data_IF_702788621199
#
_entry.id   IF_702788621199
#
_cell.length_a   1.000
_cell.length_b   1.000
_cell.length_c   1.000
_cell.angle_alpha   90.00
_cell.angle_beta   90.00
_cell.angle_gamma   90.00
#
_symmetry.space_group_name_H-M   'P 1'
#
loop_
_entity.id
_entity.type
_entity.pdbx_description
1 polymer ?
#
# COMPACT_ATOMS: atom_id res chain seq x y z
N UNK A 1 -5.46 3.12 23.43
CA UNK A 1 -6.07 4.80 22.70
C UNK A 1 -5.75 4.74 21.23
N UNK A 2 -4.53 4.99 20.94
CA UNK A 2 -4.76 4.92 19.30
C UNK A 2 -5.38 4.43 18.30
N UNK A 3 -5.59 3.30 18.95
CA UNK A 3 -6.47 2.11 18.09
C UNK A 3 -8.19 3.04 17.98
N UNK A 4 -8.70 3.28 18.94
CA UNK A 4 -9.85 3.76 19.27
C UNK A 4 -10.04 5.19 18.30
N UNK A 5 -8.69 5.95 18.14
CA UNK A 5 -8.86 7.18 16.98
C UNK A 5 -8.65 7.20 15.79
N UNK A 6 -7.94 5.73 15.22
CA UNK A 6 -8.03 5.37 14.20
C UNK A 6 -9.57 4.86 13.84
N UNK A 7 -10.20 4.25 14.58
CA UNK A 7 -11.46 4.02 14.49
C UNK A 7 -12.46 4.63 14.05
N UNK A 8 -12.68 5.74 14.69
CA UNK A 8 -13.20 7.00 14.94
C UNK A 8 -12.74 7.63 13.59
N UNK A 9 -11.53 7.89 13.36
CA UNK A 9 -11.36 8.34 11.92
C UNK A 9 -11.33 7.94 10.68
N UNK A 10 -11.46 6.48 11.04
CA UNK A 10 -12.39 5.84 9.75
C UNK A 10 -13.76 5.49 9.82
N UNK A 11 -14.44 5.74 10.66
CA UNK A 11 -16.15 5.82 10.66
C UNK A 11 -16.46 7.14 10.16
N UNK A 12 -15.75 8.42 10.71
CA UNK A 12 -15.66 9.74 10.00
C UNK A 12 -15.78 9.73 8.79
N UNK A 13 -14.79 9.02 8.08
CA UNK A 13 -13.91 9.23 6.71
C UNK A 13 -15.75 8.40 6.15
N UNK A 14 -16.08 7.50 6.45
CA UNK A 14 -16.88 6.27 5.43
C UNK A 14 -18.23 7.18 5.69
N UNK A 15 -18.44 7.70 6.80
CA UNK A 15 -19.87 8.59 6.71
C UNK A 15 -19.61 9.74 5.73
N UNK A 16 -18.74 10.38 5.78
CA UNK A 16 -17.97 11.74 4.64
C UNK A 16 -18.34 11.10 3.21
N UNK A 17 -17.72 9.74 2.98
CA UNK A 17 -17.60 8.89 1.48
C UNK A 17 -19.20 8.48 1.51
N UNK A 18 -19.88 8.21 2.35
CA UNK A 18 -21.30 7.27 1.91
C UNK A 18 -22.33 8.27 1.39
N UNK A 19 -22.05 9.88 2.38
CA UNK A 19 -23.08 10.84 1.86
C UNK A 19 -22.84 11.37 0.29
N UNK A 20 -21.48 11.07 0.05
CA UNK A 20 -20.71 11.91 -0.96
C UNK A 20 -21.64 10.42 -2.28
N UNK A 21 -21.27 9.14 -2.00
CA UNK A 21 -21.66 7.43 -3.12
C UNK A 21 -23.04 7.15 -2.73
N UNK A 22 -23.78 8.14 -2.13
CA UNK A 22 -25.26 7.67 -2.10
C UNK A 22 -26.58 9.24 -1.34
N UNK A 23 -25.55 10.20 -1.76
CA UNK A 23 -27.03 10.94 -1.93
C UNK A 23 -28.49 11.08 -1.83
N UNK A 24 -28.98 10.36 -1.95
CA UNK A 24 -30.61 10.34 -2.30
C UNK A 24 -30.80 9.38 -0.81
N UNK A 25 -29.84 8.76 -0.57
CA UNK A 25 -30.58 7.51 0.27
C UNK A 25 -30.70 7.79 2.00
N UNK A 26 -32.06 8.09 2.25
CA UNK A 26 -32.64 8.79 3.44
C UNK A 26 -32.85 7.60 4.73
N UNK A 27 -32.54 6.30 4.20
CA UNK A 27 -33.17 4.89 4.89
C UNK A 27 -32.05 4.29 5.26
N UNK A 28 -31.99 4.01 6.65
CA UNK A 28 -30.78 3.57 7.05
C UNK A 28 -30.83 1.67 6.81
N UNK A 29 -31.80 1.21 6.58
CA UNK A 29 -32.77 -0.08 5.58
C UNK A 29 -32.17 -0.01 4.34
N UNK A 30 -31.75 0.67 3.53
CA UNK A 30 -30.98 0.83 2.06
C UNK A 30 -29.72 0.58 2.05
N UNK A 31 -28.77 0.87 3.15
CA UNK A 31 -27.51 1.06 3.50
C UNK A 31 -26.89 -0.19 3.82
N UNK A 32 -27.98 -0.56 4.77
CA UNK A 32 -27.27 -2.00 5.59
C UNK A 32 -27.11 -2.80 4.69
N UNK A 33 -27.60 -3.66 3.55
CA UNK A 33 -27.12 -4.60 2.52
C UNK A 33 -25.60 -3.86 2.16
N UNK A 34 -25.52 -2.84 1.56
CA UNK A 34 -24.46 -2.31 1.16
C UNK A 34 -23.21 -2.07 1.90
N UNK A 35 -23.53 -2.26 3.38
CA UNK A 35 -22.18 -2.43 4.08
C UNK A 35 -21.26 -3.99 4.22
N UNK A 36 -22.40 -4.73 3.58
CA UNK A 36 -21.49 -6.18 3.36
C UNK A 36 -21.19 -6.69 1.90
N UNK A 37 -22.09 -6.09 0.81
CA UNK A 37 -21.90 -6.31 -0.62
C UNK A 37 -20.85 -5.00 -0.99
N UNK A 38 -20.94 -4.10 -0.56
CA UNK A 38 -20.37 -2.62 -1.27
C UNK A 38 -21.31 -2.75 -2.42
N UNK A 39 -20.38 -1.03 -2.85
CA UNK A 39 -21.34 -0.87 -4.28
C UNK A 39 -20.87 -1.03 -5.67
N UNK A 40 -21.59 -1.38 -6.47
CA UNK A 40 -21.09 -1.45 -7.72
C UNK A 40 -21.26 -0.18 -8.41
N UNK A 41 -20.12 -0.48 -9.86
CA UNK A 41 -19.21 0.88 -10.63
C UNK A 41 -20.58 1.81 -11.59
N UNK A 42 -21.88 0.65 -11.41
CA UNK A 42 -23.32 1.84 -12.01
C UNK A 42 -23.98 2.23 -11.18
N UNK A 43 -23.82 2.24 -9.70
CA UNK A 43 -24.61 2.52 -8.49
C UNK A 43 -23.85 3.66 -7.88
N UNK A 44 -23.08 3.83 -8.28
CA UNK A 44 -22.39 5.58 -8.22
C UNK A 44 -20.85 5.68 -8.81
N UNK A 45 -20.24 6.69 -9.28
CA UNK A 45 -19.12 7.09 -9.64
C UNK A 45 -18.38 6.68 -8.30
N UNK A 46 -18.55 7.61 -7.16
CA UNK A 46 -17.85 6.99 -5.98
C UNK A 46 -17.63 5.43 -5.22
N UNK A 47 -18.40 4.73 -6.33
CA UNK A 47 -18.62 3.09 -5.74
C UNK A 47 -16.63 2.51 -5.34
N UNK A 48 -15.76 3.32 -6.04
CA UNK A 48 -14.45 2.84 -5.55
C UNK A 48 -13.76 2.82 -3.80
N UNK A 49 -14.57 4.06 -4.11
CA UNK A 49 -14.06 5.13 -2.53
C UNK A 49 -14.84 4.20 -1.50
N UNK A 50 -16.23 3.99 -1.67
CA UNK A 50 -17.16 3.77 -1.12
C UNK A 50 -16.82 2.31 -0.56
N UNK A 51 -16.33 1.28 -1.48
CA UNK A 51 -15.66 -0.27 -1.38
C UNK A 51 -14.34 -0.10 -0.48
N UNK A 52 -13.49 0.90 -0.66
CA UNK A 52 -12.53 0.93 0.10
C UNK A 52 -12.71 1.52 1.78
N UNK A 53 -13.23 2.48 1.76
CA UNK A 53 -13.37 2.96 3.00
C UNK A 53 -14.27 1.49 4.26
N UNK A 54 -15.08 0.78 3.55
CA UNK A 54 -15.52 -0.43 3.59
C UNK A 54 -14.29 -1.54 4.24
N UNK A 55 -13.65 -1.57 3.48
CA UNK A 55 -12.56 -2.66 3.36
C UNK A 55 -11.82 -1.88 4.79
N UNK A 56 -11.47 -0.87 5.04
CA UNK A 56 -10.86 -0.16 5.62
C UNK A 56 -12.04 -0.45 7.19
N UNK A 57 -13.14 -0.56 7.14
CA UNK A 57 -14.07 -0.49 8.34
C UNK A 57 -14.33 -1.92 8.73
N UNK A 58 -14.29 -2.71 7.93
CA UNK A 58 -14.24 -3.79 8.03
C UNK A 58 -12.62 -4.82 8.40
N UNK A 59 -11.41 -3.98 8.17
CA UNK A 59 -10.02 -4.03 8.49
C UNK A 59 -9.98 -4.12 10.38
N UNK A 60 -10.18 -3.03 10.71
CA UNK A 60 -10.30 -3.09 12.30
C UNK A 60 -10.96 -4.22 12.94
N UNK A 61 -11.96 -4.62 12.96
CA UNK A 61 -12.27 -5.45 13.43
C UNK A 61 -11.42 -6.95 13.17
N UNK A 62 -11.32 -7.44 12.07
CA UNK A 62 -10.11 -8.20 11.83
C UNK A 62 -9.15 -8.17 12.56
N UNK A 63 -8.57 -7.04 12.36
CA UNK A 63 -6.98 -6.39 13.29
C UNK A 63 -7.27 -7.04 14.62
N UNK A 64 -8.34 -6.49 15.59
CA UNK A 64 -8.63 -6.44 16.76
C UNK A 64 -8.86 -8.52 17.00
N UNK A 65 -9.31 -8.72 15.89
CA UNK A 65 -9.36 -10.47 16.40
C UNK A 65 -7.98 -11.49 16.07
N UNK A 66 -7.49 -11.29 15.09
CA UNK A 66 -5.78 -10.95 14.76
C UNK A 66 -4.65 -10.72 15.70
N UNK A 67 -4.92 -9.42 16.43
CA UNK A 67 -4.15 -9.28 17.28
C UNK A 67 -4.33 -10.12 18.54
N UNK A 68 -6.03 -10.21 18.94
CA UNK A 68 -6.61 -11.00 19.83
C UNK A 68 -5.56 -12.66 20.01
N UNK A 69 -5.59 -13.29 18.83
CA UNK A 69 -5.06 -14.19 18.46
C UNK A 69 -3.99 -14.41 18.83
N UNK A 70 -3.42 -13.18 18.57
CA UNK A 70 -1.57 -13.31 18.30
C UNK A 70 -1.07 -13.43 19.66
N UNK A 71 -1.88 -12.51 20.83
CA UNK A 71 -1.80 -12.62 22.60
C UNK A 71 -2.05 -13.99 22.98
N UNK A 72 -3.37 -14.30 22.89
CA UNK A 72 -3.53 -15.97 23.14
C UNK A 72 -2.47 -16.99 22.80
N UNK A 73 -1.86 -16.78 21.51
CA UNK A 73 -0.76 -17.86 21.11
C UNK A 73 0.91 -17.08 21.75
N UNK A 74 0.78 -16.27 22.72
CA UNK A 74 1.81 -15.78 23.51
C UNK A 74 3.03 -15.16 22.38
N UNK A 75 2.55 -14.62 21.64
CA UNK A 75 3.43 -13.78 20.46
C UNK A 75 3.71 -14.81 19.56
N UNK A 76 3.57 -16.16 19.41
CA UNK A 76 3.94 -16.71 18.08
C UNK A 76 4.56 -16.12 17.08
N UNK A 77 5.68 -16.06 16.73
CA UNK A 77 6.44 -15.56 15.14
C UNK A 77 5.62 -15.43 14.13
N UNK A 78 4.81 -16.54 13.77
CA UNK A 78 3.61 -16.72 12.58
C UNK A 78 2.60 -15.82 12.70
N UNK A 79 2.12 -15.35 13.82
CA UNK A 79 1.05 -14.78 14.04
C UNK A 79 0.80 -13.31 14.22
N UNK A 80 2.22 -13.03 14.84
CA UNK A 80 3.01 -11.65 14.76
C UNK A 80 3.12 -11.14 13.13
N UNK A 81 3.70 -12.15 12.39
CA UNK A 81 3.65 -12.20 10.75
C UNK A 81 2.57 -12.02 10.25
N UNK A 82 1.51 -12.50 10.56
CA UNK A 82 0.19 -12.42 9.72
C UNK A 82 -0.21 -11.35 10.37
N UNK A 83 -0.45 -11.04 11.72
CA UNK A 83 -0.94 -9.73 12.12
C UNK A 83 -0.31 -8.22 11.48
N UNK A 84 1.49 -8.16 11.22
CA UNK A 84 1.72 -7.03 10.90
C UNK A 84 1.56 -7.12 9.29
N UNK A 85 1.31 -8.24 8.64
CA UNK A 85 1.33 -7.99 6.79
C UNK A 85 -0.35 -7.60 6.87
N UNK A 86 -0.67 -7.94 8.01
CA UNK A 86 -2.18 -7.52 7.25
C UNK A 86 -2.60 -6.29 8.10
N UNK A 87 -1.66 -6.10 8.94
CA UNK A 87 -1.48 -3.99 9.08
C UNK A 87 -0.80 -3.59 7.65
N UNK A 88 0.28 -3.52 7.34
CA UNK A 88 0.11 -3.09 5.95
C UNK A 88 -0.42 -3.14 5.21
N UNK A 89 -1.40 -4.50 4.91
CA UNK A 89 -2.68 -4.04 3.73
C UNK A 89 -3.19 -2.85 4.31
N UNK A 90 -3.91 -2.83 5.47
CA UNK A 90 -4.92 -1.97 5.64
C UNK A 90 -4.15 -0.48 5.58
N UNK A 91 -2.41 -0.32 5.66
CA UNK A 91 -1.63 0.85 5.36
C UNK A 91 -1.94 1.05 3.87
N UNK A 92 -1.74 -0.16 3.02
CA UNK A 92 -2.06 0.22 1.43
C UNK A 92 -3.20 0.76 1.41
N UNK A 93 -4.32 0.36 1.76
CA UNK A 93 -5.58 0.47 1.69
C UNK A 93 -6.25 2.04 1.27
N UNK A 94 -5.41 2.32 2.68
CA UNK A 94 -5.65 3.71 3.26
C UNK A 94 -4.47 4.58 2.35
N UNK A 95 -3.23 4.15 1.93
CA UNK A 95 -3.17 4.98 1.39
C UNK A 95 -3.46 5.06 -0.62
N UNK A 96 -3.97 4.31 -1.02
CA UNK A 96 -4.35 4.19 -2.17
C UNK A 96 -6.45 5.09 -2.31
N UNK A 97 -6.75 4.86 -1.15
CA UNK A 97 -8.11 5.48 -0.79
C UNK A 97 -7.34 6.99 -0.51
N UNK A 98 -6.35 7.75 0.19
CA UNK A 98 -6.51 9.03 -0.33
C UNK A 98 -6.03 9.57 -1.56
N UNK A 99 -5.33 8.95 -2.08
CA UNK A 99 -4.68 8.85 -3.47
C UNK A 99 -6.27 8.82 -4.24
N UNK A 100 -7.02 8.32 -4.66
CA UNK A 100 -8.84 8.57 -5.09
C UNK A 100 -8.85 9.53 -4.52
N UNK A 101 -9.28 9.61 -2.99
CA UNK A 101 -10.25 11.20 -2.58
C UNK A 101 -9.78 12.38 -2.80
N UNK A 102 -7.99 12.86 -3.15
CA UNK A 102 -7.45 13.89 -3.70
C UNK A 102 -7.16 14.14 -5.09
N UNK A 103 -7.55 12.54 -5.97
CA UNK A 103 -7.56 12.90 -7.49
C UNK A 103 -9.48 12.93 -7.52
N UNK A 104 -10.43 12.79 -6.90
CA UNK A 104 -11.87 13.03 -7.20
C UNK A 104 -12.06 14.06 -7.08
N UNK A 105 -11.59 15.36 -5.89
CA UNK A 105 -11.83 16.12 -5.28
C UNK A 105 -10.58 17.46 -5.65
N UNK A 106 -9.47 17.17 -6.39
CA UNK A 106 -8.49 18.18 -6.92
C UNK A 106 -9.25 18.13 -8.37
N UNK A 107 -10.23 17.15 -9.40
CA UNK A 107 -10.24 17.14 -10.57
C UNK A 107 -11.36 17.79 -10.85
N UNK A 108 -11.62 19.21 -10.17
CA UNK A 108 -12.46 20.24 -10.35
C UNK A 108 -11.55 21.47 -11.42
N UNK A 109 -10.06 20.88 -11.21
CA UNK A 109 -9.43 22.13 -11.66
C UNK A 109 -8.28 21.10 -12.76
N UNK A 110 -8.39 21.24 -14.15
CA UNK A 110 -6.99 20.66 -14.91
C UNK A 110 -6.98 19.12 -15.17
N UNK A 111 -6.88 18.39 -14.18
CA UNK A 111 -6.22 17.55 -13.63
C UNK A 111 -6.37 16.01 -14.78
N UNK A 112 -7.16 16.32 -15.74
CA UNK A 112 -7.19 15.48 -17.06
C UNK A 112 -6.06 15.16 -17.96
N UNK A 113 -5.33 16.60 -17.76
CA UNK A 113 -4.56 16.76 -18.66
C UNK A 113 -2.76 16.59 -17.76
N UNK A 114 -2.84 16.35 -16.31
CA UNK A 114 -1.70 15.47 -15.61
C UNK A 114 -1.80 14.65 -15.73
N UNK A 115 -3.20 13.95 -15.05
CA UNK A 115 -2.60 12.44 -15.69
C UNK A 115 -2.27 11.46 -16.93
N UNK A 116 -2.97 12.03 -17.66
CA UNK A 116 -2.79 11.94 -19.41
C UNK A 116 -1.92 12.49 -20.25
N UNK A 117 -0.38 13.18 -19.27
CA UNK A 117 0.69 13.25 -19.69
C UNK A 117 1.40 12.54 -20.49
N UNK A 118 1.55 12.57 -21.86
CA UNK A 118 1.93 11.67 -22.40
C UNK A 118 2.67 10.73 -22.32
N UNK A 119 2.36 9.38 -22.11
CA UNK A 119 2.96 7.84 -21.64
C UNK A 119 2.75 7.37 -23.09
N UNK A 120 4.00 7.05 -23.55
CA UNK A 120 3.65 6.67 -25.06
C UNK A 120 2.74 5.32 -24.82
N UNK A 121 2.40 5.32 -25.88
CA UNK A 121 1.39 3.94 -25.88
C UNK A 121 1.96 2.59 -25.71
N UNK A 122 3.03 2.74 -26.14
CA UNK A 122 3.87 1.56 -26.48
C UNK A 122 4.52 0.99 -25.08
N UNK A 123 4.24 1.62 -24.10
CA UNK A 123 5.03 1.60 -22.83
C UNK A 123 3.90 1.37 -21.61
N UNK A 124 3.02 1.46 -21.91
CA UNK A 124 1.76 1.02 -20.73
C UNK A 124 2.05 -0.14 -20.40
N UNK A 125 2.22 -1.14 -21.00
CA UNK A 125 2.29 -3.27 -20.77
C UNK A 125 3.50 -3.28 -19.80
N UNK A 126 4.64 -1.94 -19.80
CA UNK A 126 6.02 -2.66 -18.90
C UNK A 126 5.79 -1.75 -17.99
N UNK A 127 4.90 -0.67 -17.79
CA UNK A 127 5.25 -0.39 -16.56
C UNK A 127 4.32 -1.05 -15.48
N UNK A 128 3.10 -1.63 -16.43
CA UNK A 128 1.77 -2.51 -15.40
C UNK A 128 3.09 -3.85 -15.07
N UNK A 129 3.47 -4.40 -16.12
CA UNK A 129 4.99 -5.29 -15.36
C UNK A 129 5.97 -4.80 -14.07
N UNK A 130 5.91 -3.37 -14.34
CA UNK A 130 7.03 -3.10 -13.08
C UNK A 130 6.33 -3.19 -11.75
N UNK A 131 4.92 -2.51 -12.56
CA UNK A 131 4.05 -2.19 -11.35
C UNK A 131 3.65 -3.83 -10.25
N UNK A 132 3.50 -4.82 -11.02
CA UNK A 132 3.15 -6.34 -10.64
C UNK A 132 4.82 -6.49 -9.88
N UNK A 133 5.61 -6.24 -10.45
CA UNK A 133 7.24 -6.28 -9.84
C UNK A 133 7.06 -5.67 -8.46
N UNK A 134 7.20 -4.53 -8.35
CA UNK A 134 6.80 -3.58 -7.65
C UNK A 134 5.97 -4.27 -6.08
N UNK A 135 4.96 -4.68 -6.32
CA UNK A 135 4.03 -5.57 -5.63
C UNK A 135 4.32 -6.76 -4.79
N UNK A 136 5.44 -7.46 -5.73
CA UNK A 136 5.60 -8.69 -5.13
C UNK A 136 6.95 -8.61 -4.21
N UNK A 137 7.55 -7.74 -4.91
CA UNK A 137 8.83 -7.33 -4.31
C UNK A 137 8.86 -6.48 -2.80
N UNK A 138 8.05 -5.69 -2.94
CA UNK A 138 7.58 -4.73 -1.18
C UNK A 138 6.71 -6.02 -0.68
N UNK A 139 6.14 -7.17 -1.26
CA UNK A 139 5.49 -7.87 -0.53
C UNK A 139 6.57 -8.96 0.39
N UNK A 140 7.38 -9.32 -0.35
CA UNK A 140 8.30 -10.06 0.12
C UNK A 140 9.48 -9.62 1.14
N UNK A 141 9.97 -8.49 0.97
CA UNK A 141 10.58 -7.43 1.67
C UNK A 141 9.46 -6.83 3.20
N UNK A 142 8.37 -6.89 2.99
CA UNK A 142 7.77 -6.86 4.48
C UNK A 142 7.79 -8.54 5.10
N UNK A 143 7.57 -9.62 4.47
CA UNK A 143 7.77 -10.80 4.54
C UNK A 143 9.03 -11.19 5.28
N UNK A 144 9.75 -10.96 4.95
CA UNK A 144 11.28 -11.08 4.92
C UNK A 144 11.81 -10.43 6.55
N UNK A 145 11.37 -9.25 6.29
CA UNK A 145 11.73 -8.56 7.89
C UNK A 145 10.53 -8.46 8.76
N UNK A 146 9.18 -9.38 8.69
CA UNK A 146 8.63 -9.89 9.63
C UNK A 146 9.47 -11.39 10.40
N UNK A 147 10.24 -12.08 9.21
CA UNK A 147 10.62 -13.34 9.65
C UNK A 147 12.07 -12.85 10.39
N UNK A 148 13.01 -11.81 10.06
CA UNK A 148 14.16 -11.43 10.99
C UNK A 148 13.80 -10.84 12.35
N UNK A 149 12.50 -9.95 12.26
CA UNK A 149 11.98 -10.00 13.45
C UNK A 149 11.59 -10.81 14.29
N UNK A 150 10.99 -11.92 13.76
CA UNK A 150 10.60 -13.34 14.60
C UNK A 150 12.17 -14.10 14.83
N UNK A 151 13.01 -13.96 14.33
CA UNK A 151 14.22 -14.64 14.60
C UNK A 151 14.88 -13.88 15.62
N UNK A 152 15.05 -12.52 15.46
CA UNK A 152 15.85 -11.79 16.19
C UNK A 152 15.48 -11.61 17.75
N UNK A 153 16.52 -11.06 19.04
CA UNK A 153 16.04 -10.87 20.41
C UNK A 153 14.73 -9.59 21.00
N UNK A 154 14.46 -9.42 19.76
CA UNK A 154 13.33 -8.48 19.98
C UNK A 154 11.64 -8.94 19.67
N UNK A 155 11.87 -10.17 19.37
CA UNK A 155 10.52 -10.11 19.17
C UNK A 155 9.44 -10.47 19.87
N UNK A 156 9.59 -9.54 21.08
CA UNK A 156 8.49 -9.33 22.08
C UNK A 156 9.06 -10.11 23.29
N UNK A 157 8.06 -10.71 23.71
CA UNK A 157 8.55 -11.14 25.25
C UNK A 157 9.55 -11.96 24.86
N UNK A 158 10.47 -12.03 26.18
CA UNK A 158 11.61 -13.31 26.28
C UNK A 158 11.48 -14.29 26.52
N UNK A 159 10.02 -14.61 26.42
CA UNK A 159 9.34 -16.36 26.57
C UNK A 159 9.05 -16.87 25.61
N UNK A 160 8.83 -15.87 24.49
CA UNK A 160 8.00 -16.40 23.18
C UNK A 160 9.08 -17.25 22.69
N UNK A 161 8.24 -18.06 21.83
CA UNK A 161 9.11 -18.94 20.78
C UNK A 161 10.03 -17.84 19.68
N UNK A 162 11.33 -18.29 19.15
CA UNK A 162 11.66 -17.44 18.02
C UNK A 162 11.29 -18.32 16.79
N UNK A 163 11.72 -18.01 15.74
CA UNK A 163 12.26 -18.93 14.26
C UNK A 163 13.29 -19.45 14.46
N UNK A 164 13.39 -20.99 14.18
CA UNK A 164 15.05 -21.39 14.17
C UNK A 164 15.60 -20.94 13.35
N UNK A 165 16.03 -20.17 12.50
CA UNK A 165 16.44 -19.93 11.68
C UNK A 165 17.64 -19.45 12.11
N UNK A 166 18.42 -19.66 11.16
CA UNK A 166 19.80 -19.05 11.20
C UNK A 166 19.86 -17.18 11.10
N UNK A 167 19.62 -16.22 12.24
CA UNK A 167 19.58 -15.14 12.25
C UNK A 167 20.57 -14.45 11.08
N UNK A 168 21.92 -14.87 10.82
CA UNK A 168 22.68 -14.32 9.79
C UNK A 168 22.20 -14.81 8.06
N UNK A 169 21.49 -15.85 7.87
CA UNK A 169 21.06 -15.84 7.00
C UNK A 169 20.11 -15.04 6.69
N UNK A 170 18.64 -15.12 7.35
CA UNK A 170 17.46 -14.21 7.51
C UNK A 170 18.01 -13.01 6.85
N UNK A 171 18.77 -12.16 7.89
CA UNK A 171 19.07 -10.77 7.71
C UNK A 171 19.77 -10.61 6.56
N UNK A 172 20.67 -11.10 5.62
CA UNK A 172 21.61 -11.37 4.74
C UNK A 172 20.27 -11.53 3.36
N UNK A 173 19.53 -12.23 3.47
CA UNK A 173 18.51 -12.65 2.55
C UNK A 173 17.40 -11.20 2.06
N UNK A 174 17.23 -10.77 3.77
CA UNK A 174 16.23 -9.65 3.66
C UNK A 174 16.89 -8.32 2.75
N UNK A 175 18.39 -8.64 3.40
CA UNK A 175 18.79 -7.29 2.59
C UNK A 175 19.48 -7.33 1.66
N UNK A 176 19.51 -8.79 0.52
CA UNK A 176 19.75 -9.01 -0.78
C UNK A 176 18.20 -8.27 -1.54
N UNK A 177 17.43 -9.23 -1.01
CA UNK A 177 16.04 -8.15 -1.22
C UNK A 177 15.72 -6.82 -1.40
N UNK A 178 16.48 -6.25 -0.64
CA UNK A 178 16.50 -4.41 -0.87
C UNK A 178 17.53 -3.74 -1.27
N UNK A 179 18.28 -4.42 -1.64
CA UNK A 179 18.95 -4.33 -3.27
C UNK A 179 18.75 -4.28 -4.79
N UNK A 180 17.56 -5.58 -4.57
CA UNK A 180 16.91 -5.97 -5.75
C UNK A 180 15.82 -4.86 -5.88
N UNK A 181 15.05 -5.01 -4.68
CA UNK A 181 14.21 -3.35 -4.63
C UNK A 181 14.99 -1.69 -4.97
N UNK A 182 16.08 -1.28 -5.04
CA UNK A 182 16.80 -0.24 -5.26
C UNK A 182 17.45 -0.41 -6.58
N UNK A 183 17.51 -1.56 -7.17
CA UNK A 183 18.00 -1.80 -8.58
C UNK A 183 17.12 -1.49 -9.02
N UNK A 184 15.76 -2.11 -8.49
CA UNK A 184 14.06 -1.36 -9.75
C UNK A 184 14.21 -0.38 -9.68
N UNK A 185 14.10 0.50 -8.07
CA UNK A 185 13.87 2.07 -8.60
C UNK A 185 14.97 2.74 -9.20
N UNK A 186 16.51 2.28 -9.38
CA UNK A 186 17.27 2.95 -10.42
C UNK A 186 16.88 2.45 -11.60
N UNK A 187 15.86 1.25 -12.12
CA UNK A 187 15.81 1.29 -13.81
C UNK A 187 14.22 2.00 -13.72
N UNK A 188 13.48 2.55 -12.73
CA UNK A 188 12.17 3.27 -12.67
C UNK A 188 12.49 4.56 -13.12
N UNK A 189 13.50 4.84 -12.37
CA UNK A 189 14.20 6.47 -12.68
C UNK A 189 14.83 6.37 -13.76
N UNK A 190 15.71 5.86 -14.62
CA UNK A 190 16.18 5.82 -15.80
C UNK A 190 14.31 6.01 -16.55
N UNK A 191 14.10 4.79 -16.63
CA UNK A 191 12.50 4.53 -17.72
C UNK A 191 12.07 6.03 -17.43
N UNK A 192 11.58 6.88 -16.46
CA UNK A 192 10.77 8.06 -16.07
C UNK A 192 11.98 9.16 -16.68
N UNK A 193 12.84 9.04 -16.82
CA UNK A 193 13.60 10.05 -17.16
C UNK A 193 13.45 10.00 -18.97
N UNK A 194 13.79 8.70 -19.14
CA UNK A 194 13.89 8.12 -20.22
C UNK A 194 12.49 9.12 -21.59
N UNK A 195 11.29 8.69 -20.64
CA UNK A 195 10.12 8.22 -21.35
C UNK A 195 9.25 9.88 -20.96
N UNK A 196 9.83 10.88 -20.34
CA UNK A 196 9.46 12.23 -19.41
C UNK A 196 8.19 11.98 -19.05
N UNK A 197 7.98 10.92 -17.83
CA UNK A 197 6.84 10.66 -16.92
C UNK A 197 6.20 12.43 -16.44
N UNK A 198 5.00 12.06 -15.98
CA UNK A 198 4.86 12.86 -15.37
C UNK A 198 5.66 13.24 -13.97
N UNK A 199 5.62 14.67 -13.51
CA UNK A 199 6.15 15.05 -12.19
C UNK A 199 6.01 14.08 -11.28
N UNK A 200 4.33 14.00 -11.06
CA UNK A 200 3.74 13.24 -9.95
C UNK A 200 4.82 12.20 -10.14
N UNK A 201 4.83 11.12 -11.08
CA UNK A 201 5.54 10.02 -10.85
C UNK A 201 6.55 9.93 -10.49
N UNK A 202 7.47 10.88 -11.00
CA UNK A 202 9.15 11.42 -10.04
C UNK A 202 9.11 11.69 -9.19
N UNK A 203 8.23 12.68 -8.64
CA UNK A 203 8.01 13.18 -7.08
C UNK A 203 7.91 11.80 -6.38
N UNK A 204 7.05 10.65 -6.66
CA UNK A 204 6.35 9.74 -5.25
C UNK A 204 7.24 8.68 -5.62
N UNK A 205 8.52 8.43 -6.99
CA UNK A 205 9.52 7.80 -6.88
C UNK A 205 10.71 8.12 -6.32
N UNK A 206 10.87 9.35 -5.48
CA UNK A 206 11.86 9.78 -4.96
C UNK A 206 11.75 10.22 -3.83
N UNK A 207 10.73 9.89 -2.89
CA UNK A 207 9.48 9.90 -2.35
C UNK A 207 10.31 8.58 -1.51
N UNK A 208 9.84 7.71 -2.40
CA UNK A 208 9.85 6.09 -2.08
C UNK A 208 11.29 6.00 -2.12
N UNK A 209 12.41 6.44 -2.89
CA UNK A 209 14.13 6.16 -2.58
C UNK A 209 14.44 6.92 -1.41
N UNK A 210 14.06 7.86 -0.97
CA UNK A 210 13.84 8.78 0.14
C UNK A 210 14.24 7.87 1.40
N UNK A 211 12.89 7.35 1.34
CA UNK A 211 12.29 6.70 2.63
C UNK A 211 13.45 4.88 2.57
N UNK A 212 13.46 4.68 1.52
CA UNK A 212 14.61 3.57 1.19
C UNK A 212 16.05 3.60 1.82
N UNK A 213 16.65 4.95 1.65
CA UNK A 213 17.66 5.16 1.83
C UNK A 213 17.75 5.32 3.40
N UNK A 214 16.79 6.17 3.94
CA UNK A 214 16.48 6.05 5.43
C UNK A 214 16.35 4.91 5.95
N UNK A 215 15.58 3.76 5.36
CA UNK A 215 15.30 2.72 6.16
C UNK A 215 16.35 1.54 6.15
N UNK A 216 17.24 1.84 4.73
CA UNK A 216 18.73 0.79 4.52
C UNK A 216 19.66 1.55 5.25
N UNK A 217 19.94 3.09 5.93
CA UNK A 217 20.90 3.26 7.09
C UNK A 217 20.46 2.83 8.30
N UNK A 218 19.12 3.01 9.29
CA UNK A 218 18.55 2.48 10.15
C UNK A 218 18.91 0.87 10.01
N UNK A 219 18.76 0.00 9.29
CA UNK A 219 18.67 -1.08 9.27
C UNK A 219 20.22 -1.93 9.42
N UNK A 220 20.85 -0.76 8.49
CA UNK A 220 22.48 -1.30 8.65
C UNK A 220 23.33 -0.59 10.11
N UNK A 221 22.27 0.59 10.70
CA UNK A 221 23.13 0.87 11.94
C UNK A 221 22.79 0.63 12.88
N UNK A 222 21.26 -0.06 12.89
CA UNK A 222 21.01 -1.17 13.73
C UNK A 222 21.56 -2.78 13.84
N UNK A 223 21.96 -2.83 13.10
CA UNK A 223 22.71 -4.54 13.01
C UNK A 223 23.93 -4.41 13.38
N UNK A 224 24.55 -3.29 13.18
CA UNK A 224 25.67 -3.15 13.89
C UNK A 224 25.98 -2.81 15.63
N UNK A 225 24.87 -2.30 16.15
CA UNK A 225 24.61 -1.75 17.17
C UNK A 225 24.34 -2.28 18.33
N UNK A 226 23.83 -4.02 17.67
CA UNK A 226 23.25 -5.03 18.70
C UNK A 226 21.61 -4.67 19.21
N UNK A 227 20.84 -3.60 17.84
CA UNK A 227 19.78 -3.79 17.85
C UNK A 227 19.02 -3.05 18.73
N UNK A 228 19.53 -1.79 19.03
CA UNK A 228 18.93 -0.83 20.23
C UNK A 228 17.44 -0.62 20.31
N UNK A 229 16.70 -0.74 20.81
CA UNK A 229 15.28 -0.86 20.96
C UNK A 229 14.83 0.51 20.09
N UNK A 230 15.11 1.55 19.66
CA UNK A 230 14.09 3.02 19.77
C UNK A 230 14.77 3.14 18.03
N UNK A 231 15.83 2.40 17.81
CA UNK A 231 16.18 2.00 16.29
C UNK A 231 15.28 1.04 15.65
N UNK A 232 15.08 0.15 16.40
CA UNK A 232 14.06 -1.03 16.01
C UNK A 232 12.36 -0.49 15.71
N UNK A 233 12.16 0.17 16.57
CA UNK A 233 10.87 0.72 16.58
C UNK A 233 11.17 2.10 15.38
N UNK A 234 11.77 3.01 15.19
CA UNK A 234 12.29 3.82 14.10
C UNK A 234 12.09 2.92 12.47
N UNK A 235 12.91 1.57 12.54
CA UNK A 235 12.83 0.73 11.52
C UNK A 235 10.92 0.60 11.11
N UNK A 236 10.71 0.22 12.19
CA UNK A 236 9.40 -0.35 11.93
C UNK A 236 7.95 0.76 11.60
N UNK A 237 8.64 2.30 11.70
CA UNK A 237 7.63 3.13 11.65
C UNK A 237 7.98 3.61 10.30
N UNK A 238 9.35 3.77 9.17
CA UNK A 238 9.78 3.75 8.30
C UNK A 238 9.55 2.35 7.38
N UNK A 239 9.13 1.48 7.72
CA UNK A 239 8.49 0.37 7.44
C UNK A 239 6.71 0.44 6.84
N UNK A 240 6.46 1.19 7.60
CA UNK A 240 5.16 1.57 7.19
C UNK A 240 4.55 2.60 6.32
N UNK A 241 6.17 4.25 6.41
CA UNK A 241 6.27 4.79 5.43
C UNK A 241 6.34 4.27 4.14
N UNK A 242 7.17 2.91 4.10
CA UNK A 242 7.63 2.39 3.20
C UNK A 242 6.61 2.05 2.21
N UNK A 243 5.40 0.99 3.21
CA UNK A 243 4.22 0.42 2.76
C UNK A 243 3.52 1.33 1.93
N UNK A 244 3.49 2.65 2.91
CA UNK A 244 2.82 3.84 1.95
C UNK A 244 2.81 4.32 1.11
N UNK A 245 4.35 4.60 0.65
CA UNK A 245 5.23 5.52 -0.56
C UNK A 245 4.85 4.03 -1.91
N UNK A 246 5.17 2.83 -1.29
CA UNK A 246 5.49 2.09 -2.62
C UNK A 246 3.80 1.57 -3.11
N UNK A 247 3.25 1.64 -2.22
CA UNK A 247 1.91 1.45 -2.63
C UNK A 247 1.13 2.39 -3.29
N UNK A 248 1.38 3.79 -3.06
CA UNK A 248 0.83 4.94 -3.93
C UNK A 248 1.89 5.13 -5.05
N UNK A 249 2.70 4.28 -5.29
CA UNK A 249 3.09 4.21 -6.91
C UNK A 249 3.11 2.88 -7.63
N UNK A 250 2.60 2.34 -6.66
CA UNK A 250 2.56 0.71 -7.62
C UNK A 250 0.98 1.53 -8.01
N UNK A 251 -0.08 1.88 -7.46
CA UNK A 251 -1.51 2.29 -7.49
C UNK A 251 -1.42 3.13 -8.90
N UNK A 252 -0.54 4.27 -9.04
CA UNK A 252 -0.38 5.10 -9.90
C UNK A 252 0.17 4.33 -10.82
N UNK A 253 0.56 3.54 -11.01
CA UNK A 253 1.44 2.66 -12.45
C UNK A 253 0.26 1.19 -12.55
N UNK A 254 -0.47 1.29 -11.88
CA UNK A 254 -1.62 0.09 -12.25
C UNK A 254 -2.71 0.93 -12.95
N UNK A 255 -3.29 2.30 -12.27
CA UNK A 255 -4.34 3.05 -12.85
C UNK A 255 -3.94 4.03 -14.06
N UNK A 256 -2.53 4.15 -14.65
CA UNK A 256 -2.17 5.04 -15.40
C UNK A 256 -2.27 3.69 -16.90
N UNK A 257 -1.66 2.73 -16.19
CA UNK A 257 -1.90 1.70 -17.79
C UNK A 257 -3.49 1.06 -17.64
N UNK A 258 -4.17 1.39 -17.33
CA UNK A 258 -5.57 0.98 -17.24
C UNK A 258 -6.53 1.51 -18.11
N UNK A 259 -5.85 2.61 -17.76
CA UNK A 259 -7.02 4.25 -18.54
C UNK A 259 -6.70 3.97 -19.80
N UNK A 260 -5.52 4.20 -20.13
CA UNK A 260 -5.09 3.68 -21.88
C UNK A 260 -5.44 2.31 -22.71
N UNK A 261 -5.38 1.52 -21.72
CA UNK A 261 -5.96 0.15 -22.27
C UNK A 261 -7.46 0.81 -22.70
N UNK A 262 -8.62 1.26 -21.84
CA UNK A 262 -9.96 1.70 -21.64
C UNK A 262 -9.93 2.62 -22.79
N UNK A 263 -9.12 3.60 -23.20
CA UNK A 263 -9.36 4.98 -24.13
C UNK A 263 -8.72 3.81 -25.19
N UNK A 264 -7.97 3.24 -25.38
CA UNK A 264 -7.80 2.19 -27.24
C UNK A 264 -8.73 1.73 -27.38
N UNK A 265 -9.55 1.09 -26.44
CA UNK A 265 -10.74 -0.11 -26.72
C UNK A 265 -11.22 0.82 -26.85
N UNK A 266 -12.05 2.08 -26.33
CA UNK A 266 -13.17 2.96 -27.14
C UNK A 266 -12.54 3.72 -28.48
N UNK A 267 -11.33 3.62 -28.56
CA UNK A 267 -11.07 4.37 -30.24
C UNK A 267 -11.17 2.73 -30.88
N UNK A 268 -10.81 2.03 -30.70
CA UNK A 268 -11.01 1.03 -31.67
C UNK A 268 -12.30 0.96 -32.39
N UNK A 269 -13.50 0.74 -31.03
CA UNK A 269 -14.15 0.51 -31.14
C UNK A 269 -15.19 1.86 -32.34
N UNK A 270 -15.07 3.14 -32.06
CA UNK A 270 -15.41 3.65 -32.83
C UNK A 270 -14.94 4.03 -34.47
N UNK A 271 -13.93 3.37 -34.56
CA UNK A 271 -12.93 3.00 -35.65
C UNK A 271 -13.53 2.02 -36.81
N UNK A 272 -13.99 1.20 -35.86
CA UNK A 272 -15.14 -0.23 -36.38
C UNK A 272 -16.46 0.26 -36.85
N UNK A 273 -17.32 1.55 -36.77
CA UNK A 273 -18.18 1.96 -36.63
C UNK A 273 -18.48 2.69 -37.91
N UNK A 274 -17.69 3.02 -38.27
CA UNK A 274 -17.37 4.31 -39.31
C UNK A 274 -16.65 3.33 -40.37
#
# INVERSE_FOLDING_TARGET
MLTFVLMVITILAFLAILRIALPDVHHIKAIFPKLFTGLRAHESKYSDLFNLTLLLLWGIPLQAVIGGITVWQRLNPWMVTAHYLASAIMIGLAAILVNRVRRYFRAGVSEREDITGEFPPQKSGVIRLLGWIDLALVSFLLFMGTVVTGTGPHAGDPRTHRHEFDAIAVSRAHAWAVWAFLFLLVIMFVLVRKYAMPRAFLSSLLVLAAIMVYQGAIGYIQYNTGLPPLLVEAHMLGSAMFTWASLSLIERQLTLSSQKARARAKQRLATSES
#
